data_IF_636664765707
#
_entry.id   IF_636664765707
#
_cell.length_a   1.000
_cell.length_b   1.000
_cell.length_c   1.000
_cell.angle_alpha   90.00
_cell.angle_beta   90.00
_cell.angle_gamma   90.00
#
_symmetry.space_group_name_H-M   'P 1'
#
loop_
_entity.id
_entity.type
_entity.pdbx_description
1 polymer ?
#
# COMPACT_ATOMS: atom_id res chain seq x y z
N UNK A 1 -3.36 -29.62 -32.14
CA UNK A 1 -2.13 -28.50 -31.72
C UNK A 1 -2.43 -27.00 -31.80
N UNK A 2 -2.90 -26.51 -30.57
CA UNK A 2 -3.33 -25.10 -30.53
C UNK A 2 -2.09 -24.54 -29.92
N UNK A 3 -1.89 -23.61 -29.80
CA UNK A 3 -0.31 -22.69 -29.41
C UNK A 3 -0.89 -21.43 -28.71
N UNK A 4 -1.35 -20.59 -27.26
CA UNK A 4 -1.10 -19.34 -27.20
C UNK A 4 -0.12 -18.97 -27.38
N UNK A 5 0.37 -18.06 -28.24
CA UNK A 5 1.48 -16.89 -28.61
C UNK A 5 2.11 -15.96 -27.61
N UNK A 6 1.07 -15.65 -26.44
CA UNK A 6 1.01 -14.67 -25.43
C UNK A 6 1.83 -15.16 -23.74
N UNK A 7 1.08 -16.55 -23.84
CA UNK A 7 1.13 -17.61 -22.85
C UNK A 7 2.97 -18.51 -22.96
N UNK A 8 2.76 -18.85 -23.95
CA UNK A 8 3.18 -20.29 -24.63
C UNK A 8 2.72 -21.65 -24.55
N UNK A 9 1.67 -21.27 -23.87
CA UNK A 9 0.64 -22.93 -23.13
C UNK A 9 0.78 -23.88 -24.63
N UNK A 10 1.08 -24.33 -24.59
CA UNK A 10 0.52 -25.62 -26.04
C UNK A 10 -0.89 -26.33 -25.36
N UNK A 11 -1.93 -26.66 -26.51
CA UNK A 11 -2.50 -27.89 -26.64
C UNK A 11 -3.12 -28.81 -26.85
N UNK A 12 -2.28 -30.21 -27.27
CA UNK A 12 -2.75 -31.18 -28.14
C UNK A 12 -3.58 -32.07 -27.47
N UNK A 13 -4.44 -31.34 -28.38
CA UNK A 13 -5.71 -32.56 -27.97
C UNK A 13 -6.27 -33.11 -28.97
N UNK A 14 -7.15 -34.61 -29.38
CA UNK A 14 -8.44 -34.80 -29.80
C UNK A 14 -9.22 -33.96 -30.53
N UNK A 15 -9.65 -33.25 -31.24
CA UNK A 15 -10.72 -32.29 -32.10
C UNK A 15 -12.18 -32.80 -31.03
N UNK A 16 -12.60 -34.29 -30.65
CA UNK A 16 -13.15 -34.37 -30.55
C UNK A 16 -13.44 -33.94 -28.76
N UNK A 17 -12.23 -33.87 -28.08
CA UNK A 17 -12.26 -33.50 -26.95
C UNK A 17 -11.84 -31.45 -26.68
N UNK A 18 -12.50 -30.89 -27.88
CA UNK A 18 -12.05 -29.46 -27.67
C UNK A 18 -13.10 -29.06 -26.61
N UNK A 19 -14.33 -29.25 -26.71
CA UNK A 19 -15.34 -28.63 -25.71
C UNK A 19 -14.98 -29.17 -24.37
N UNK A 20 -13.61 -29.93 -23.83
CA UNK A 20 -13.44 -30.18 -22.44
C UNK A 20 -12.68 -29.17 -22.05
N UNK A 21 -11.74 -28.33 -23.33
CA UNK A 21 -10.55 -27.67 -22.92
C UNK A 21 -10.67 -25.88 -23.71
N UNK A 22 -12.45 -25.65 -23.43
CA UNK A 22 -13.09 -24.44 -24.15
C UNK A 22 -12.14 -23.31 -23.28
N UNK A 23 -12.12 -23.22 -22.46
CA UNK A 23 -10.95 -22.40 -21.30
C UNK A 23 -9.42 -21.80 -22.28
N UNK A 24 -9.04 -23.00 -22.65
CA UNK A 24 -7.68 -22.50 -23.93
C UNK A 24 -8.15 -21.38 -24.73
N UNK A 25 -9.79 -21.70 -25.20
CA UNK A 25 -9.78 -20.27 -26.49
C UNK A 25 -10.64 -19.47 -26.17
N UNK A 26 -10.91 -19.42 -24.67
CA UNK A 26 -11.53 -17.75 -24.06
C UNK A 26 -10.56 -16.80 -24.49
N UNK A 27 -9.70 -16.68 -24.81
CA UNK A 27 -9.05 -15.23 -25.67
C UNK A 27 -9.39 -14.76 -26.55
N UNK A 28 -10.04 -15.93 -27.49
CA UNK A 28 -10.41 -15.71 -28.73
C UNK A 28 -11.97 -15.11 -28.87
N UNK A 29 -12.22 -15.02 -27.99
CA UNK A 29 -13.86 -15.27 -27.36
C UNK A 29 -13.38 -13.28 -27.10
N UNK A 30 -12.25 -12.90 -26.76
CA UNK A 30 -12.04 -11.89 -26.37
C UNK A 30 -12.63 -11.72 -24.58
N UNK A 31 -12.61 -12.65 -24.09
CA UNK A 31 -12.30 -13.27 -22.61
C UNK A 31 -10.86 -13.53 -22.45
N UNK A 32 -10.01 -12.56 -21.46
CA UNK A 32 -8.98 -13.02 -20.88
C UNK A 32 -9.27 -14.09 -19.60
N UNK A 33 -8.12 -15.25 -19.83
CA UNK A 33 -7.79 -16.31 -18.80
C UNK A 33 -7.71 -15.46 -17.46
N UNK A 34 -8.27 -15.56 -16.87
CA UNK A 34 -8.11 -15.29 -15.40
C UNK A 34 -6.94 -16.15 -14.79
N UNK A 35 -5.51 -15.58 -15.25
CA UNK A 35 -4.49 -16.35 -14.69
C UNK A 35 -5.08 -16.03 -12.85
N UNK A 36 -5.17 -17.08 -12.42
CA UNK A 36 -5.50 -17.65 -10.40
C UNK A 36 -3.66 -17.36 -10.50
N UNK A 37 -3.37 -16.06 -10.52
CA UNK A 37 -2.12 -15.71 -9.21
C UNK A 37 -2.74 -16.75 -8.09
N UNK A 38 -2.00 -17.63 -7.90
CA UNK A 38 -2.38 -18.37 -6.20
C UNK A 38 -2.02 -17.09 -5.66
N UNK A 39 -2.86 -16.47 -5.00
CA UNK A 39 -2.96 -15.75 -3.46
C UNK A 39 -2.06 -16.33 -2.53
N UNK A 40 -1.08 -15.91 -2.04
CA UNK A 40 0.38 -16.24 -1.22
C UNK A 40 -0.55 -16.70 0.00
N UNK A 41 -0.49 -17.89 0.35
CA UNK A 41 -1.57 -18.53 1.44
C UNK A 41 -1.04 -17.91 2.64
N UNK A 42 -0.18 -17.24 3.17
CA UNK A 42 0.41 -16.50 3.76
C UNK A 42 -0.50 -15.10 4.09
N UNK A 43 -1.02 -14.60 3.09
CA UNK A 43 -1.91 -13.19 3.06
C UNK A 43 -2.88 -13.81 3.03
N UNK A 44 -3.41 -14.40 2.58
CA UNK A 44 -4.91 -15.03 2.81
C UNK A 44 -5.21 -15.41 4.65
N UNK A 45 -4.03 -16.50 5.34
CA UNK A 45 -4.18 -16.65 6.18
C UNK A 45 -3.95 -15.17 7.46
N UNK A 46 -3.25 -14.56 6.92
CA UNK A 46 -3.54 -13.01 8.15
C UNK A 46 -4.98 -12.47 7.59
N UNK A 47 -5.08 -12.27 6.21
CA UNK A 47 -6.39 -11.79 6.34
C UNK A 47 -7.58 -12.35 6.80
N UNK A 48 -7.71 -13.73 7.19
CA UNK A 48 -8.72 -14.34 7.94
C UNK A 48 -9.01 -13.94 9.04
N UNK A 49 -7.71 -14.62 9.90
CA UNK A 49 -7.36 -13.42 11.51
C UNK A 49 -7.51 -12.39 11.82
N UNK A 50 -6.87 -11.36 11.32
CA UNK A 50 -7.97 -9.80 11.13
C UNK A 50 -8.88 -9.75 11.27
N UNK A 51 -9.95 -10.18 10.12
CA UNK A 51 -10.78 -10.47 10.10
C UNK A 51 -11.77 -11.00 11.04
N UNK A 52 -11.54 -11.89 11.81
CA UNK A 52 -11.93 -12.00 13.12
C UNK A 52 -11.33 -11.32 14.83
N UNK A 53 -10.28 -11.42 14.32
CA UNK A 53 -9.86 -10.13 15.89
C UNK A 53 -11.06 -8.94 15.36
N UNK A 54 -11.16 -8.38 13.73
CA UNK A 54 -12.58 -7.43 14.11
C UNK A 54 -13.14 -7.64 14.64
N UNK A 55 -13.80 -8.85 14.49
CA UNK A 55 -15.07 -9.36 14.25
C UNK A 55 -15.22 -9.49 16.36
N UNK A 56 -14.30 -9.97 16.61
CA UNK A 56 -14.07 -10.54 17.84
C UNK A 56 -14.63 -8.94 19.03
N UNK A 57 -13.51 -7.37 18.39
CA UNK A 57 -13.62 -6.28 19.25
C UNK A 57 -14.93 -5.89 18.82
N UNK A 58 -15.28 -6.26 17.63
CA UNK A 58 -16.16 -4.80 17.71
C UNK A 58 -17.53 -5.30 18.66
N UNK A 59 -17.77 -7.02 18.96
CA UNK A 59 -18.48 -7.21 20.04
C UNK A 59 -18.51 -6.33 21.24
N UNK A 60 -17.55 -6.22 21.78
CA UNK A 60 -17.28 -5.40 23.17
C UNK A 60 -17.39 -3.80 22.93
N UNK A 61 -17.10 -3.66 21.53
CA UNK A 61 -17.22 -2.28 21.17
C UNK A 61 -17.56 -1.47 20.09
N UNK A 62 -18.87 -1.58 19.92
CA UNK A 62 -20.05 -1.04 18.94
C UNK A 62 -19.67 0.19 18.16
N UNK A 63 -19.37 0.17 16.99
CA UNK A 63 -18.86 1.47 16.61
C UNK A 63 -20.28 1.99 15.89
N UNK A 64 -20.30 3.40 16.14
CA UNK A 64 -21.93 4.05 15.89
C UNK A 64 -21.45 5.54 15.41
N UNK A 65 -20.10 5.71 15.36
CA UNK A 65 -20.11 6.86 14.72
C UNK A 65 -18.71 7.00 14.19
N UNK A 66 -18.61 8.01 13.07
CA UNK A 66 -17.14 8.18 11.98
C UNK A 66 -15.88 8.24 12.79
N UNK A 67 -15.58 8.36 14.32
CA UNK A 67 -14.43 9.04 14.92
C UNK A 67 -14.15 7.44 15.54
N UNK A 68 -15.15 6.57 16.00
CA UNK A 68 -15.28 5.42 16.60
C UNK A 68 -14.65 4.72 15.08
N UNK A 69 -15.33 4.24 14.12
CA UNK A 69 -14.71 3.84 13.05
C UNK A 69 -13.24 3.73 12.90
N UNK A 70 -13.03 5.24 12.81
CA UNK A 70 -11.54 5.44 12.22
C UNK A 70 -10.48 5.45 13.39
N UNK A 71 -10.87 5.57 14.81
CA UNK A 71 -10.13 5.03 15.85
C UNK A 71 -9.60 3.98 15.61
N UNK A 72 -10.74 2.47 15.92
CA UNK A 72 -10.78 1.25 15.32
C UNK A 72 -9.55 0.85 14.32
N UNK A 73 -9.61 1.67 12.76
CA UNK A 73 -8.56 1.36 11.91
C UNK A 73 -7.51 1.78 12.16
N UNK A 74 -7.50 2.38 12.81
CA UNK A 74 -5.46 3.26 13.03
C UNK A 74 -5.30 2.06 13.96
N UNK A 75 -6.29 1.55 15.32
CA UNK A 75 -5.82 0.94 16.26
C UNK A 75 -5.20 -0.36 15.38
N UNK A 76 -6.20 -0.53 13.84
CA UNK A 76 -5.64 -2.26 13.23
C UNK A 76 -4.27 -1.80 12.27
N UNK A 77 -3.98 -0.60 11.79
CA UNK A 77 -3.31 -0.24 11.14
C UNK A 77 -1.70 0.27 11.69
N UNK A 78 -1.75 0.13 13.12
CA UNK A 78 -0.97 -0.05 14.69
C UNK A 78 -0.02 -1.45 14.65
N UNK A 79 -1.60 -1.70 14.47
CA UNK A 79 -1.19 -3.83 14.97
C UNK A 79 -0.71 -4.56 13.57
N UNK A 80 -0.68 -3.81 12.61
CA UNK A 80 -0.13 -4.51 11.35
C UNK A 80 1.70 -4.02 11.52
N UNK A 81 1.86 -2.28 11.63
CA UNK A 81 2.81 -2.77 11.69
C UNK A 81 4.06 -2.97 12.80
N UNK A 82 3.29 -3.20 14.13
CA UNK A 82 3.87 -3.95 15.13
C UNK A 82 4.31 -5.53 14.53
N UNK A 83 3.44 -5.99 13.79
CA UNK A 83 3.24 -7.25 13.78
C UNK A 83 4.89 -7.42 12.64
N UNK A 84 4.65 -6.59 11.36
CA UNK A 84 5.50 -6.59 10.18
C UNK A 84 6.70 -6.10 10.90
N UNK A 85 7.14 -4.90 11.55
CA UNK A 85 8.11 -4.60 12.83
C UNK A 85 8.84 -5.84 13.10
N UNK A 86 8.29 -6.77 14.13
CA UNK A 86 8.86 -7.48 14.81
C UNK A 86 9.47 -8.79 13.88
N UNK A 87 9.04 -8.82 12.53
CA UNK A 87 9.06 -10.03 11.67
C UNK A 87 10.14 -9.93 10.45
N UNK A 88 10.50 -7.84 10.54
CA UNK A 88 11.11 -7.44 9.59
C UNK A 88 12.58 -6.68 9.87
N UNK A 89 12.62 -7.04 11.35
CA UNK A 89 14.33 -6.79 12.06
C UNK A 89 14.11 -5.07 12.65
N UNK A 90 13.07 -4.78 11.85
CA UNK A 90 12.65 -3.32 12.98
C UNK A 90 12.37 -3.02 14.36
N UNK A 91 11.84 -4.29 14.84
CA UNK A 91 11.71 -4.92 16.70
C UNK A 91 12.97 -5.46 16.65
N UNK A 92 13.42 -5.91 17.89
CA UNK A 92 13.64 -7.49 18.14
C UNK A 92 12.83 -8.34 18.13
N UNK A 93 13.27 -9.64 17.17
CA UNK A 93 12.72 -10.97 16.84
C UNK A 93 11.65 -10.93 18.11
N UNK A 94 10.22 -11.31 17.65
CA UNK A 94 9.31 -11.70 18.89
C UNK A 94 8.76 -11.09 19.39
N UNK A 95 9.19 -9.48 20.37
CA UNK A 95 9.13 -8.34 21.20
C UNK A 95 7.94 -7.84 21.56
N UNK A 96 7.28 -7.97 19.86
CA UNK A 96 5.68 -7.25 20.20
C UNK A 96 4.73 -8.62 21.03
N UNK A 97 5.06 -9.49 19.95
CA UNK A 97 4.14 -10.71 20.80
C UNK A 97 3.75 -10.87 21.96
N UNK A 98 5.52 -11.58 22.07
CA UNK A 98 6.24 -12.19 23.64
C UNK A 98 5.82 -10.94 24.30
N UNK A 99 5.71 -9.90 24.39
CA UNK A 99 5.58 -8.79 25.82
C UNK A 99 4.30 -8.49 25.74
N UNK A 100 3.20 -9.04 24.99
CA UNK A 100 1.55 -8.33 25.28
C UNK A 100 1.57 -9.71 25.82
N UNK A 101 2.11 -11.11 25.39
CA UNK A 101 1.70 -12.37 26.15
C UNK A 101 1.92 -12.34 27.51
N UNK A 102 2.93 -11.93 27.83
CA UNK A 102 3.63 -12.14 29.21
C UNK A 102 3.80 -10.69 30.39
N UNK A 103 3.03 -9.86 29.84
CA UNK A 103 2.78 -8.63 30.59
C UNK A 103 1.51 -7.87 30.29
N UNK A 104 0.35 -8.71 29.60
CA UNK A 104 -0.59 -8.34 29.99
C UNK A 104 -1.56 -9.49 30.98
N UNK A 105 -3.18 -9.30 31.47
CA UNK A 105 -4.01 -10.52 32.07
C UNK A 105 -4.21 -11.19 31.20
N UNK A 106 -4.54 -12.83 31.22
CA UNK A 106 -5.20 -13.36 30.75
C UNK A 106 -6.78 -13.23 29.90
N UNK A 107 -7.66 -12.34 31.10
CA UNK A 107 -8.80 -12.09 30.66
C UNK A 107 -8.94 -10.36 29.91
N UNK A 108 -7.44 -10.23 29.30
CA UNK A 108 -7.27 -9.27 28.36
C UNK A 108 -7.65 -8.19 29.09
N UNK A 109 -8.51 -7.29 30.70
CA UNK A 109 -8.54 -6.56 31.33
C UNK A 109 -7.73 -4.92 31.26
N UNK A 110 -6.27 -5.32 30.88
CA UNK A 110 -5.69 -4.24 30.84
C UNK A 110 -5.49 -4.05 29.37
N UNK A 111 -5.28 -4.56 28.42
CA UNK A 111 -4.49 -4.29 27.72
C UNK A 111 -4.67 -3.36 26.10
N UNK A 112 -5.36 -3.06 26.71
CA UNK A 112 -5.95 -1.09 26.41
C UNK A 112 -4.91 -0.42 26.79
N UNK A 113 -4.36 -0.34 28.23
CA UNK A 113 -3.76 0.64 29.03
C UNK A 113 -2.14 -0.02 28.67
N UNK A 114 -2.02 -1.37 28.45
CA UNK A 114 -1.00 -1.55 28.11
C UNK A 114 -0.28 -1.23 26.53
N UNK A 115 -1.42 -1.54 25.58
CA UNK A 115 -0.99 -0.94 24.03
C UNK A 115 -1.26 0.44 24.29
N UNK A 116 -1.41 1.35 24.68
CA UNK A 116 -1.54 2.81 25.41
C UNK A 116 -0.31 3.27 25.62
N UNK A 117 0.50 2.57 26.48
CA UNK A 117 1.56 2.62 27.16
C UNK A 117 2.46 2.32 26.07
N UNK A 118 2.40 1.76 25.40
CA UNK A 118 3.47 0.96 24.10
C UNK A 118 3.60 1.95 22.91
N UNK A 119 2.18 2.59 22.72
CA UNK A 119 2.49 3.12 21.77
C UNK A 119 2.60 4.61 21.97
N UNK A 120 2.74 5.14 23.31
CA UNK A 120 3.32 6.28 23.86
C UNK A 120 5.29 6.36 23.89
N UNK A 121 5.57 4.85 23.89
CA UNK A 121 6.66 4.68 23.42
C UNK A 121 7.46 4.64 22.06
N UNK A 122 6.34 4.40 21.44
CA UNK A 122 6.93 4.15 20.20
C UNK A 122 7.20 5.87 19.27
N UNK A 123 6.30 6.63 20.17
CA UNK A 123 5.78 8.12 19.95
C UNK A 123 7.02 8.99 20.59
N UNK A 124 7.88 8.53 21.53
CA UNK A 124 8.16 9.58 22.46
C UNK A 124 9.82 8.46 22.13
N UNK A 125 10.86 9.86 21.61
CA UNK A 125 12.30 9.68 21.56
C UNK A 125 13.09 9.57 23.10
N UNK A 126 14.30 8.24 22.37
CA UNK A 126 15.48 7.83 23.94
C UNK A 126 15.04 8.77 24.86
N UNK A 127 15.75 9.82 24.45
CA UNK A 127 16.41 10.97 25.39
C UNK A 127 15.08 11.69 26.54
N UNK A 128 13.95 11.42 26.08
CA UNK A 128 12.95 12.05 26.32
C UNK A 128 11.79 11.23 27.47
N UNK A 129 12.41 10.09 27.25
CA UNK A 129 11.25 8.49 28.35
C UNK A 129 11.97 8.57 29.21
N UNK A 130 10.78 8.51 30.23
CA UNK A 130 10.96 8.39 31.72
C UNK A 130 11.21 7.95 32.30
N UNK A 131 12.44 7.72 33.02
CA UNK A 131 13.47 7.03 33.87
C UNK A 131 12.70 5.65 34.36
N UNK A 132 11.65 5.77 35.20
CA UNK A 132 10.84 4.67 35.83
C UNK A 132 9.50 3.92 34.79
N UNK A 133 10.34 4.33 33.75
CA UNK A 133 9.23 3.11 32.42
C UNK A 133 10.29 1.40 32.83
N UNK A 134 9.18 0.45 32.54
CA UNK A 134 9.76 -0.59 32.36
C UNK A 134 10.55 -0.78 31.70
N UNK A 135 11.70 -1.94 31.94
CA UNK A 135 12.44 -1.80 30.82
C UNK A 135 12.03 -2.83 30.10
N UNK A 136 10.90 -4.08 29.94
CA UNK A 136 10.33 -4.49 28.82
C UNK A 136 9.50 -3.56 27.72
N UNK A 137 9.61 -2.21 27.95
CA UNK A 137 9.20 -1.00 27.21
C UNK A 137 10.29 -0.32 26.60
N UNK A 138 11.29 -0.15 27.26
CA UNK A 138 12.61 0.52 27.09
C UNK A 138 13.15 -0.25 25.71
N UNK A 139 13.14 -1.35 25.82
CA UNK A 139 13.52 -2.27 24.67
C UNK A 139 12.95 -1.93 23.31
N UNK A 140 11.84 -1.52 23.45
CA UNK A 140 10.94 -1.00 21.81
C UNK A 140 11.79 0.58 21.30
N UNK A 141 11.79 0.12 20.19
CA UNK A 141 12.40 1.51 19.42
C UNK A 141 11.14 2.53 19.35
N UNK A 142 12.22 4.35 19.35
CA UNK A 142 11.25 5.13 18.77
C UNK A 142 11.10 4.90 17.31
N UNK A 143 9.63 5.17 16.83
CA UNK A 143 9.10 4.73 15.67
C UNK A 143 8.57 6.33 14.84
N UNK A 144 8.76 7.36 15.36
CA UNK A 144 8.61 8.45 14.88
C UNK A 144 8.14 8.56 13.89
N UNK A 145 6.58 8.91 13.64
CA UNK A 145 5.70 9.39 12.56
C UNK A 145 4.80 9.57 12.77
N UNK A 146 3.61 10.01 11.88
CA UNK A 146 2.67 10.08 12.18
C UNK A 146 1.61 9.60 13.03
N UNK A 147 1.92 7.80 12.41
CA UNK A 147 0.97 6.61 12.82
C UNK A 147 0.73 6.57 14.42
N UNK A 148 1.96 7.10 15.33
CA UNK A 148 1.61 7.27 16.68
C UNK A 148 1.19 8.43 16.99
N UNK A 149 1.82 9.51 16.70
CA UNK A 149 1.53 10.93 17.11
C UNK A 149 0.35 11.16 17.49
N UNK A 150 -0.77 11.11 17.25
CA UNK A 150 -2.10 11.26 17.79
C UNK A 150 -3.22 10.40 18.57
N UNK A 151 -2.99 10.09 19.78
CA UNK A 151 -3.85 9.80 20.99
C UNK A 151 -4.78 9.02 20.23
N UNK A 152 -5.37 8.08 20.17
CA UNK A 152 -6.81 7.38 19.68
C UNK A 152 -7.27 6.56 20.95
N UNK A 153 -8.54 6.34 21.04
CA UNK A 153 -8.61 5.49 21.88
C UNK A 153 -8.17 3.69 21.53
N UNK A 154 -8.02 2.87 22.65
CA UNK A 154 -7.35 1.47 22.34
C UNK A 154 -9.33 0.88 22.46
N UNK A 155 -9.54 0.06 21.56
CA UNK A 155 -10.55 -0.67 22.01
C UNK A 155 -10.52 -1.51 22.96
N UNK A 156 -11.74 -2.17 24.03
CA UNK A 156 -11.43 -3.12 24.77
C UNK A 156 -11.14 -4.65 24.48
N UNK A 157 -10.48 -5.43 25.60
CA UNK A 157 -10.25 -6.98 24.93
C UNK A 157 -10.98 -7.56 26.11
N UNK A 158 -11.27 -9.09 25.41
CA UNK A 158 -11.55 -10.30 26.14
C UNK A 158 -10.52 -11.10 26.14
N UNK A 159 -10.81 -12.28 26.45
CA UNK A 159 -9.75 -13.42 26.49
C UNK A 159 -9.73 -13.52 25.29
N UNK A 160 -10.81 -13.47 24.68
CA UNK A 160 -10.81 -14.15 22.98
C UNK A 160 -10.23 -13.36 22.01
N UNK A 161 -10.77 -12.30 22.29
CA UNK A 161 -9.89 -11.15 21.28
C UNK A 161 -8.17 -11.00 21.64
N UNK A 162 -7.68 -11.40 22.85
CA UNK A 162 -6.35 -11.39 23.50
C UNK A 162 -5.62 -12.31 22.51
N UNK A 163 -6.28 -13.66 22.67
CA UNK A 163 -5.67 -14.72 22.47
C UNK A 163 -5.58 -14.62 20.79
N UNK A 164 -6.52 -14.52 19.75
CA UNK A 164 -5.86 -13.83 18.92
C UNK A 164 -5.34 -13.36 18.28
N UNK A 165 -5.74 -11.83 18.50
CA UNK A 165 -3.70 -10.90 18.80
C UNK A 165 -2.61 -11.79 18.37
N UNK A 166 -2.24 -12.33 19.79
CA UNK A 166 -1.26 -13.24 20.41
C UNK A 166 -0.92 -14.00 18.78
N UNK A 167 -2.14 -15.01 18.96
CA UNK A 167 -2.40 -15.67 17.52
C UNK A 167 -1.84 -15.46 15.90
N UNK A 168 -1.95 -14.06 15.60
CA UNK A 168 -1.82 -13.20 14.62
C UNK A 168 0.00 -12.95 14.82
N UNK A 169 0.41 -12.92 15.97
CA UNK A 169 1.94 -12.53 16.00
C UNK A 169 2.47 -13.49 15.47
N UNK A 170 1.71 -15.28 15.86
CA UNK A 170 2.70 -15.85 15.20
C UNK A 170 2.50 -16.12 13.79
N UNK A 171 2.24 -15.76 12.89
CA UNK A 171 2.64 -15.92 11.70
C UNK A 171 4.12 -14.88 11.04
N UNK A 172 4.52 -15.48 10.18
CA UNK A 172 5.87 -15.08 9.63
C UNK A 172 5.03 -13.54 8.38
N UNK A 173 5.37 -12.31 9.12
CA UNK A 173 4.79 -11.33 8.59
C UNK A 173 5.93 -10.24 7.51
N UNK A 174 6.79 -11.12 7.53
CA UNK A 174 8.38 -10.82 6.34
C UNK A 174 7.78 -11.42 5.06
N UNK A 175 6.70 -12.26 4.78
CA UNK A 175 6.86 -12.77 3.56
C UNK A 175 5.00 -12.76 3.40
N UNK A 176 4.56 -11.58 4.07
CA UNK A 176 3.34 -10.87 3.80
C UNK A 176 3.43 -9.50 2.50
N UNK A 177 2.90 -9.15 1.96
CA UNK A 177 3.31 -7.84 0.71
C UNK A 177 2.57 -6.58 0.93
N UNK A 178 2.80 -6.01 1.36
CA UNK A 178 2.51 -4.66 2.35
C UNK A 178 1.46 -4.14 1.23
N UNK A 179 1.37 -4.59 -0.35
CA UNK A 179 0.42 -4.26 -1.08
C UNK A 179 -1.03 -4.74 -0.91
N UNK A 180 -0.77 -5.74 -0.52
CA UNK A 180 -2.11 -6.48 0.27
C UNK A 180 -3.00 -5.94 1.70
N UNK A 181 -1.76 -4.92 2.18
CA UNK A 181 -2.92 -4.44 3.75
C UNK A 181 -4.12 -4.12 3.33
N UNK A 182 -3.90 -3.39 2.24
CA UNK A 182 -5.40 -2.84 1.99
C UNK A 182 -6.66 -3.42 1.61
N UNK A 183 -6.25 -4.58 0.72
CA UNK A 183 -7.54 -5.72 0.28
C UNK A 183 -7.44 -6.31 1.89
N UNK A 184 -6.83 -6.92 2.61
CA UNK A 184 -6.95 -7.02 3.64
C UNK A 184 -7.42 -6.52 4.87
N UNK A 185 -7.42 -5.03 4.66
CA UNK A 185 -8.28 -3.99 5.89
C UNK A 185 -9.87 -3.73 4.70
N UNK A 186 -10.03 -4.14 3.73
CA UNK A 186 -10.97 -3.68 2.74
C UNK A 186 -12.07 -4.92 3.29
N UNK A 187 -11.51 -5.94 3.13
CA UNK A 187 -11.51 -7.79 4.10
C UNK A 187 -12.39 -7.46 5.11
N UNK A 188 -12.16 -6.76 5.98
CA UNK A 188 -12.36 -6.44 7.39
C UNK A 188 -13.15 -5.31 7.29
N UNK A 189 -13.18 -4.58 6.84
CA UNK A 189 -14.31 -3.30 6.91
C UNK A 189 -15.87 -3.93 5.84
N UNK A 190 -17.01 -3.41 6.56
CA UNK A 190 -17.97 -4.36 5.79
C UNK A 190 -18.59 -4.17 4.55
N UNK A 191 -19.34 -5.29 3.80
CA UNK A 191 -19.48 -4.93 2.80
C UNK A 191 -20.14 -4.11 2.15
N UNK A 192 -21.43 -3.75 3.25
CA UNK A 192 -22.17 -2.47 2.87
C UNK A 192 -21.55 -1.12 2.21
N UNK A 193 -20.55 -0.61 3.19
CA UNK A 193 -19.27 0.39 2.62
C UNK A 193 -18.64 0.36 0.89
N UNK A 194 -18.36 -1.37 0.89
CA UNK A 194 -17.42 -1.66 -0.67
C UNK A 194 -18.30 -1.01 -1.57
N UNK A 195 -19.86 -0.61 -1.79
CA UNK A 195 -20.65 -0.27 -2.95
C UNK A 195 -20.42 1.02 -3.30
N UNK A 196 -20.31 1.79 -2.12
CA UNK A 196 -20.61 3.27 -2.35
C UNK A 196 -19.63 3.86 -2.57
N UNK A 197 -18.26 3.94 -2.52
CA UNK A 197 -16.74 4.62 -2.02
C UNK A 197 -15.70 3.84 -3.29
N UNK A 198 -16.50 3.15 -4.41
CA UNK A 198 -15.41 2.16 -5.51
C UNK A 198 -14.19 2.19 -5.24
N UNK A 199 -14.43 1.93 -4.14
CA UNK A 199 -13.05 1.11 -3.55
C UNK A 199 -12.62 -0.20 -3.72
N UNK A 200 -11.98 -0.41 -5.31
CA UNK A 200 -11.78 -1.66 -5.77
C UNK A 200 -10.45 -1.89 -5.53
N UNK A 201 -9.80 -2.72 -4.75
CA UNK A 201 -7.91 -3.26 -4.98
C UNK A 201 -7.87 -3.43 -6.12
N UNK A 202 -7.15 -3.01 -6.82
CA UNK A 202 -6.45 -3.05 -7.83
C UNK A 202 -5.18 -3.95 -7.86
N UNK A 203 -5.30 -5.40 -8.54
CA UNK A 203 -4.23 -6.71 -8.48
C UNK A 203 -3.43 -6.20 -9.15
N UNK A 204 -2.00 -6.96 -8.10
CA UNK A 204 -0.20 -6.40 -9.31
C UNK A 204 -0.74 -6.75 -10.47
N UNK A 205 -1.01 -7.69 -11.42
CA UNK A 205 -0.97 -7.78 -12.78
C UNK A 205 -1.92 -6.92 -13.09
N UNK A 206 -3.06 -6.39 -12.61
CA UNK A 206 -3.97 -5.27 -13.56
C UNK A 206 -2.75 -3.91 -13.14
N UNK A 207 -2.08 -3.57 -12.33
CA UNK A 207 -0.93 -2.17 -12.15
C UNK A 207 -0.25 -2.05 -12.75
N UNK A 208 0.39 -3.39 -13.03
CA UNK A 208 1.35 -4.01 -14.68
C UNK A 208 1.30 -3.41 -15.71
N UNK A 209 -0.33 -4.27 -16.50
CA UNK A 209 -1.12 -3.83 -17.43
C UNK A 209 -0.66 -1.64 -17.80
N UNK A 210 -0.85 -1.41 -16.56
CA UNK A 210 -0.68 0.08 -16.92
C UNK A 210 0.69 1.01 -16.65
N UNK A 211 1.38 0.01 -15.43
CA UNK A 211 2.57 0.95 -15.54
C UNK A 211 3.55 0.33 -16.42
N UNK A 212 3.45 -0.70 -16.97
CA UNK A 212 4.48 -1.39 -18.16
C UNK A 212 4.66 -0.67 -19.07
N UNK A 213 3.43 -0.21 -19.94
CA UNK A 213 3.64 0.43 -21.03
C UNK A 213 3.10 2.39 -20.55
N UNK A 214 3.32 2.53 -19.53
CA UNK A 214 3.03 4.38 -19.26
C UNK A 214 4.65 4.80 -19.09
N UNK A 215 5.71 3.70 -18.83
CA UNK A 215 6.67 4.14 -18.07
C UNK A 215 7.82 3.12 -17.91
N UNK A 216 7.43 1.94 -17.77
CA UNK A 216 8.39 0.74 -17.45
C UNK A 216 9.01 0.00 -18.68
N UNK A 217 8.90 -0.19 -19.66
CA UNK A 217 9.15 -0.73 -21.10
C UNK A 217 10.30 0.66 -21.31
N UNK A 218 9.83 1.45 -21.72
CA UNK A 218 10.95 2.65 -22.11
C UNK A 218 11.79 2.38 -20.97
N UNK A 219 11.83 3.03 -20.02
CA UNK A 219 12.95 2.91 -19.07
C UNK A 219 13.75 1.33 -19.10
N UNK A 220 13.42 0.49 -19.13
CA UNK A 220 13.71 -0.68 -19.20
C UNK A 220 14.59 -1.09 -20.88
N UNK A 221 14.32 -0.29 -21.79
CA UNK A 221 14.74 -0.12 -23.15
C UNK A 221 15.93 0.37 -23.09
N UNK A 222 15.89 1.71 -22.45
CA UNK A 222 16.93 2.60 -22.20
C UNK A 222 17.75 2.07 -21.56
N UNK A 223 17.88 0.92 -20.39
CA UNK A 223 18.39 0.26 -19.74
C UNK A 223 19.51 -0.84 -20.57
N UNK A 224 18.72 -1.55 -21.34
CA UNK A 224 19.03 -2.32 -22.19
C UNK A 224 20.25 -1.30 -23.46
N UNK A 225 19.86 -0.74 -23.60
CA UNK A 225 20.82 0.46 -24.70
C UNK A 225 21.68 0.99 -23.69
N UNK A 226 21.90 1.34 -22.30
CA UNK A 226 23.14 1.55 -21.86
C UNK A 226 23.87 0.66 -20.93
N UNK A 227 23.60 -0.61 -21.32
CA UNK A 227 24.46 -1.69 -20.55
C UNK A 227 25.86 -1.24 -20.68
N UNK A 228 26.95 -1.65 -20.31
CA UNK A 228 28.48 -1.57 -21.02
C UNK A 228 29.08 0.19 -20.82
N UNK A 229 28.08 1.13 -20.47
CA UNK A 229 28.00 2.58 -20.88
C UNK A 229 27.93 3.29 -19.52
N UNK A 230 28.99 3.30 -18.67
CA UNK A 230 28.68 3.95 -17.62
C UNK A 230 27.89 5.21 -17.48
N UNK A 231 28.61 6.37 -18.41
CA UNK A 231 27.97 7.66 -18.55
C UNK A 231 26.51 7.04 -19.23
N UNK A 232 25.48 6.54 -19.76
CA UNK A 232 24.64 6.16 -20.21
C UNK A 232 24.07 5.65 -18.92
N UNK A 233 24.59 4.48 -18.16
CA UNK A 233 23.73 4.60 -16.66
C UNK A 233 23.82 5.17 -15.97
N UNK A 234 24.58 6.20 -15.95
CA UNK A 234 24.49 7.57 -15.02
C UNK A 234 23.80 8.50 -15.53
N UNK A 235 23.36 8.46 -16.65
CA UNK A 235 22.45 9.52 -17.16
C UNK A 235 20.95 9.13 -16.89
N UNK A 236 20.67 7.56 -17.09
CA UNK A 236 19.65 7.01 -16.93
C UNK A 236 19.09 6.88 -15.18
N UNK A 237 20.04 6.76 -14.27
CA UNK A 237 20.22 6.71 -12.96
C UNK A 237 19.53 8.21 -12.27
N UNK A 238 20.08 9.54 -13.02
CA UNK A 238 19.59 10.37 -12.83
C UNK A 238 18.14 10.60 -13.14
N UNK A 239 17.96 10.08 -14.32
CA UNK A 239 16.62 10.71 -15.33
C UNK A 239 15.69 9.78 -13.62
N UNK A 240 16.16 8.91 -13.31
CA UNK A 240 14.80 7.85 -12.50
C UNK A 240 14.72 8.54 -10.76
N UNK A 241 15.69 9.43 -10.83
CA UNK A 241 15.99 10.39 -9.48
C UNK A 241 15.17 11.50 -9.42
N UNK A 242 14.29 11.67 -10.94
CA UNK A 242 13.79 13.05 -10.55
C UNK A 242 12.43 12.71 -11.47
N UNK A 243 11.98 11.61 -12.15
CA UNK A 243 10.92 11.19 -12.32
C UNK A 243 9.97 10.83 -10.53
N UNK A 244 8.50 11.67 -11.08
CA UNK A 244 7.56 11.96 -10.15
C UNK A 244 6.21 11.00 -10.13
N UNK A 245 6.00 10.16 -9.26
CA UNK A 245 4.44 9.30 -9.54
C UNK A 245 3.54 9.82 -8.72
N UNK A 246 2.50 10.05 -9.28
CA UNK A 246 0.96 11.06 -8.51
C UNK A 246 -0.40 10.00 -9.35
N UNK A 247 -0.64 9.79 -7.36
CA UNK A 247 -1.73 8.99 -8.18
C UNK A 247 -3.10 9.63 -7.34
N UNK A 248 -3.66 10.13 -7.88
CA UNK A 248 -4.68 11.05 -7.26
C UNK A 248 -5.88 10.52 -6.61
N UNK A 249 -6.03 9.41 -6.51
CA UNK A 249 -7.29 8.20 -6.00
C UNK A 249 -6.78 7.30 -5.35
N UNK A 250 -5.83 7.21 -4.71
CA UNK A 250 -4.95 5.90 -4.16
C UNK A 250 -4.87 4.70 -3.86
N UNK A 251 -5.98 4.90 -2.61
CA UNK A 251 -6.24 3.66 -2.08
C UNK A 251 -5.59 3.63 -1.00
N UNK A 252 -5.28 2.13 -0.86
CA UNK A 252 -3.91 1.92 -0.04
C UNK A 252 -3.16 2.06 -0.86
N UNK A 253 -2.61 3.14 -1.54
CA UNK A 253 -1.45 3.45 -2.47
C UNK A 253 -0.64 2.78 -3.87
N UNK A 254 -1.72 1.30 -3.92
CA UNK A 254 -1.15 -0.17 -4.50
C UNK A 254 -0.64 0.37 -5.61
N UNK A 255 -0.83 1.54 -6.33
CA UNK A 255 -0.16 2.01 -7.55
C UNK A 255 1.16 2.52 -7.41
N UNK A 256 1.40 3.22 -6.09
CA UNK A 256 2.47 3.66 -5.63
C UNK A 256 3.30 2.83 -5.40
N UNK A 257 2.78 1.86 -4.61
CA UNK A 257 3.74 0.65 -4.36
C UNK A 257 4.51 -0.31 -5.34
N UNK A 258 3.57 -0.60 -6.09
CA UNK A 258 4.55 -1.18 -7.20
C UNK A 258 5.40 -0.62 -8.27
N UNK A 259 5.27 0.65 -8.63
CA UNK A 259 5.95 1.71 -8.75
C UNK A 259 7.14 2.20 -8.33
N UNK A 260 6.92 2.31 -6.90
CA UNK A 260 7.98 1.88 -6.57
C UNK A 260 9.43 0.99 -6.49
N UNK A 261 8.41 -0.10 -5.78
CA UNK A 261 9.15 -0.90 -5.91
C UNK A 261 10.05 -1.57 -7.63
N UNK A 262 9.06 -1.37 -8.98
CA UNK A 262 9.61 -1.44 -9.56
C UNK A 262 10.90 -0.94 -10.10
N UNK A 263 10.70 0.64 -9.99
CA UNK A 263 11.47 1.88 -9.84
C UNK A 263 13.16 1.30 -9.00
N UNK A 264 12.77 0.77 -8.22
CA UNK A 264 13.78 0.39 -6.58
C UNK A 264 14.85 -0.67 -7.79
N UNK A 265 14.38 -1.77 -8.13
CA UNK A 265 14.86 -3.02 -9.28
C UNK A 265 15.76 -2.35 -10.18
N UNK A 266 15.15 -1.46 -10.66
CA UNK A 266 16.08 -1.28 -11.76
C UNK A 266 17.07 -0.28 -11.57
N UNK A 267 17.15 0.32 -10.17
CA UNK A 267 17.93 1.59 -9.58
C UNK A 267 19.06 0.15 -9.36
N UNK A 268 18.85 -0.90 -8.48
CA UNK A 268 19.35 -2.32 -8.59
C UNK A 268 19.91 -2.67 -9.57
N UNK A 269 19.51 -3.33 -10.83
CA UNK A 269 20.04 -3.12 -11.98
C UNK A 269 20.78 -2.51 -12.66
N UNK A 270 21.04 -1.19 -12.69
CA UNK A 270 21.50 -0.38 -13.38
C UNK A 270 23.34 -0.49 -12.03
N UNK A 271 22.63 -0.19 -10.58
CA UNK A 271 24.03 -0.36 -9.73
C UNK A 271 25.01 -2.08 -10.24
N UNK A 272 24.56 -3.22 -10.52
CA UNK A 272 24.86 -4.32 -10.98
C UNK A 272 25.70 -4.19 -12.28
N UNK A 273 25.14 -3.56 -13.28
CA UNK A 273 26.21 -3.47 -14.32
C UNK A 273 27.28 -2.45 -14.11
N UNK A 274 27.61 -1.89 -12.86
CA UNK A 274 29.07 -1.11 -12.54
C UNK A 274 29.36 0.13 -13.14
N UNK A 275 29.99 0.56 -12.12
CA UNK A 275 30.77 1.82 -12.52
C UNK A 275 29.79 2.86 -12.09
N UNK A 276 28.87 3.30 -10.96
CA UNK A 276 28.36 4.02 -10.65
C UNK A 276 28.74 3.61 -8.44
N UNK A 277 28.34 5.18 -8.21
CA UNK A 277 28.61 4.88 -6.79
C UNK A 277 26.90 3.91 -5.88
N UNK A 278 27.48 2.81 -5.82
CA UNK A 278 26.20 2.08 -4.86
C UNK A 278 25.80 2.82 -3.48
N UNK A 279 24.89 3.01 -4.41
CA UNK A 279 24.14 3.93 -3.07
C UNK A 279 22.33 4.46 -3.55
N UNK A 280 21.60 3.84 -2.50
CA UNK A 280 20.06 3.91 -2.99
C UNK A 280 19.50 5.52 -3.09
N UNK A 281 18.74 5.70 -3.96
CA UNK A 281 18.40 7.51 -4.48
C UNK A 281 17.13 7.85 -4.20
N UNK A 282 16.22 6.56 -5.23
CA UNK A 282 15.16 6.34 -5.29
C UNK A 282 14.12 6.73 -3.79
N UNK A 283 13.17 7.78 -3.69
CA UNK A 283 12.94 8.29 -2.47
C UNK A 283 11.55 8.28 -2.55
N UNK A 284 10.82 7.75 -1.09
CA UNK A 284 9.27 8.04 -1.28
C UNK A 284 8.68 9.21 -1.54
N UNK A 285 9.73 10.57 -1.30
CA UNK A 285 9.74 12.04 -2.05
C UNK A 285 9.11 12.22 -3.27
N UNK A 286 9.45 11.10 -3.91
CA UNK A 286 9.23 11.27 -5.35
C UNK A 286 7.56 10.55 -5.81
N UNK A 287 6.87 10.19 -4.14
CA UNK A 287 5.19 9.53 -4.71
C UNK A 287 4.53 10.17 -3.83
N UNK A 288 3.20 10.95 -4.78
CA UNK A 288 2.50 11.57 -4.16
C UNK A 288 0.95 10.59 -4.44
N UNK A 289 0.44 10.99 -3.31
CA UNK A 289 -1.10 10.72 -3.81
C UNK A 289 -2.09 11.49 -3.26
N UNK A 290 -3.69 11.74 -3.62
CA UNK A 290 -4.48 11.94 -2.60
C UNK A 290 -5.22 10.81 -2.61
N UNK A 291 -6.07 10.53 -1.33
CA UNK A 291 -6.95 9.80 -0.67
C UNK A 291 -8.08 10.47 0.12
N UNK A 292 -9.50 10.21 -0.37
CA UNK A 292 -11.08 10.58 0.03
C UNK A 292 -10.97 9.96 1.72
N UNK A 293 -10.72 8.36 1.45
CA UNK A 293 -10.95 7.85 2.47
C UNK A 293 -9.46 8.32 3.66
N UNK A 294 -10.15 8.43 5.01
CA UNK A 294 -8.96 8.56 5.74
C UNK A 294 -8.09 7.22 6.66
N UNK A 295 -8.76 6.34 6.45
CA UNK A 295 -8.06 5.40 6.64
C UNK A 295 -7.16 4.69 5.33
N UNK A 296 -7.83 4.91 4.53
CA UNK A 296 -7.03 4.36 3.15
C UNK A 296 -5.83 4.85 3.49
N UNK A 297 -5.80 6.42 3.29
CA UNK A 297 -4.89 7.27 3.49
C UNK A 297 -3.31 6.97 4.68
N UNK A 298 -3.94 6.73 5.99
CA UNK A 298 -2.86 6.13 6.65
C UNK A 298 -2.17 5.15 6.54
N UNK A 299 -3.17 3.96 5.73
CA UNK A 299 -2.76 2.75 5.35
C UNK A 299 -1.35 2.83 3.87
N UNK A 300 -1.78 3.63 3.04
CA UNK A 300 -1.46 3.75 2.06
C UNK A 300 0.53 4.52 2.54
N UNK A 301 0.47 5.85 3.28
CA UNK A 301 1.51 6.00 4.20
C UNK A 301 2.33 4.95 4.96
N UNK A 302 1.86 4.08 5.42
CA UNK A 302 2.90 2.77 5.99
C UNK A 302 2.55 1.96 5.00
N UNK A 303 1.91 1.19 4.34
CA UNK A 303 2.22 0.15 2.86
C UNK A 303 3.34 0.59 2.18
N UNK A 304 3.36 1.85 1.45
CA UNK A 304 4.72 2.80 0.92
C UNK A 304 6.29 2.42 1.81
N UNK A 305 5.80 3.20 3.04
CA UNK A 305 7.07 2.85 4.14
C UNK A 305 7.44 1.16 4.28
N UNK A 306 6.66 0.34 4.33
CA UNK A 306 6.80 -1.06 4.54
C UNK A 306 7.53 -1.28 3.17
N UNK A 307 6.82 -1.27 1.86
CA UNK A 307 7.73 -1.36 0.95
C UNK A 307 8.89 -0.50 0.60
N UNK A 308 9.29 0.30 0.97
CA UNK A 308 10.92 0.59 0.97
C UNK A 308 11.92 0.07 2.30
N UNK A 309 11.24 -0.28 3.52
CA UNK A 309 11.97 -1.08 4.02
C UNK A 309 12.37 -2.83 3.13
N UNK A 310 11.39 -3.54 2.64
CA UNK A 310 11.83 -4.48 1.91
C UNK A 310 12.79 -4.32 1.12
N UNK A 311 12.42 -3.35 -0.04
CA UNK A 311 13.36 -2.93 -0.98
C UNK A 311 15.22 -2.40 -0.53
N UNK A 312 15.07 -2.28 0.82
CA UNK A 312 16.18 -1.65 1.22
C UNK A 312 16.58 -3.26 2.40
N UNK A 313 16.09 -4.07 2.54
CA UNK A 313 16.39 -5.60 2.68
C UNK A 313 16.81 -6.11 1.57
N UNK A 314 16.23 -5.87 0.60
CA UNK A 314 16.67 -6.69 -0.82
C UNK A 314 18.21 -6.16 -1.30
N UNK A 315 18.41 -4.62 -0.99
CA UNK A 315 19.47 -4.00 -1.47
C UNK A 315 20.95 -4.22 -0.58
N UNK A 316 20.41 -4.39 0.54
CA UNK A 316 21.71 -4.89 1.32
C UNK A 316 21.65 -6.68 1.21
N UNK A 317 20.87 -7.42 0.85
CA UNK A 317 21.50 -8.51 0.64
C UNK A 317 22.38 -8.77 -0.79
N UNK A 318 21.93 -7.81 -1.81
CA UNK A 318 22.46 -7.65 -3.17
C UNK A 318 23.79 -6.70 -2.99
N UNK A 319 24.10 -5.83 -2.01
CA UNK A 319 25.16 -4.65 -2.01
C UNK A 319 26.15 -4.97 -0.65
N UNK A 320 25.15 -5.39 0.03
CA UNK A 320 25.98 -5.58 1.83
C UNK A 320 26.02 -4.33 2.49
N UNK A 321 25.83 -3.16 1.86
CA UNK A 321 25.55 -2.19 2.64
C UNK A 321 24.14 -1.44 2.25
N UNK A 322 23.55 -0.41 3.63
CA UNK A 322 22.33 -0.24 3.37
C UNK A 322 22.24 1.21 4.20
N UNK A 323 21.93 2.46 3.62
CA UNK A 323 21.52 3.70 4.50
C UNK A 323 20.57 3.68 5.50
N UNK A 324 20.89 3.75 6.54
CA UNK A 324 20.25 3.63 7.94
C UNK A 324 18.98 4.50 7.17
N UNK A 325 17.75 3.29 7.31
CA UNK A 325 16.22 3.53 6.92
C UNK A 325 15.72 4.47 8.28
N UNK A 326 15.63 5.60 8.15
CA UNK A 326 14.87 6.85 9.45
C UNK A 326 13.68 6.34 9.36
N UNK A 327 13.22 5.97 10.46
CA UNK A 327 11.98 5.44 10.99
C UNK A 327 10.99 6.44 10.43
N UNK A 328 9.63 5.97 9.63
CA UNK A 328 8.50 6.73 9.19
C UNK A 328 8.54 8.19 8.50
N UNK A 329 9.60 8.72 8.68
CA UNK A 329 9.52 10.22 8.45
C UNK A 329 9.23 10.88 6.85
N UNK A 330 9.19 9.72 5.71
CA UNK A 330 8.94 10.42 4.88
C UNK A 330 7.79 8.78 4.09
N UNK A 331 6.60 8.72 4.46
CA UNK A 331 6.07 8.09 4.13
C UNK A 331 5.37 8.26 2.81
N UNK A 332 6.08 9.20 2.04
CA UNK A 332 5.33 9.22 0.65
C UNK A 332 4.83 11.07 0.81
N UNK A 333 4.48 11.29 -0.22
CA UNK A 333 3.58 13.04 -0.17
C UNK A 333 2.13 12.20 -0.32
N UNK A 334 1.42 11.63 0.58
CA UNK A 334 0.33 11.11 0.41
C UNK A 334 -1.01 12.38 1.25
N UNK A 335 -1.81 12.90 0.62
CA UNK A 335 -2.46 13.75 1.20
C UNK A 335 -3.83 13.39 1.21
N UNK A 336 -4.77 13.62 2.55
CA UNK A 336 -5.75 12.81 2.53
C UNK A 336 -7.04 14.47 2.68
N UNK A 337 -7.82 13.60 1.46
CA UNK A 337 -8.76 15.06 0.54
C UNK A 337 -9.75 14.64 -0.63
N UNK A 338 -10.60 15.53 -1.09
CA UNK A 338 -11.02 14.97 -2.24
C UNK A 338 -10.31 15.66 -3.64
N UNK A 339 -9.94 14.61 -4.49
CA UNK A 339 -8.70 15.15 -5.68
C UNK A 339 -9.84 16.39 -6.51
N UNK A 340 -10.85 16.58 -6.46
CA UNK A 340 -11.73 17.10 -7.63
C UNK A 340 -11.98 18.88 -6.66
N UNK A 341 -11.30 18.39 -5.19
CA UNK A 341 -11.15 20.12 -4.75
C UNK A 341 -9.95 20.34 -4.26
N UNK A 342 -9.06 19.29 -4.70
CA UNK A 342 -7.86 20.07 -4.04
C UNK A 342 -7.12 20.55 -5.51
N UNK A 343 -6.08 21.41 -5.34
CA UNK A 343 -5.01 21.80 -6.27
C UNK A 343 -4.44 20.79 -6.05
N UNK A 344 -3.94 20.01 -7.13
CA UNK A 344 -3.02 18.78 -7.39
C UNK A 344 -1.65 19.38 -7.83
N UNK A 345 -1.63 20.65 -8.43
CA UNK A 345 -0.13 21.36 -8.33
C UNK A 345 0.39 21.42 -6.80
N UNK A 346 -0.12 21.58 -5.88
CA UNK A 346 0.33 21.89 -4.69
C UNK A 346 0.42 20.37 -3.66
N UNK A 347 -0.22 19.51 -4.05
CA UNK A 347 -0.12 17.84 -3.91
C UNK A 347 1.37 17.66 -4.38
N UNK A 348 1.35 17.58 -6.21
CA UNK A 348 2.47 17.27 -6.80
C UNK A 348 3.18 18.37 -7.43
N UNK A 349 4.15 19.10 -6.82
CA UNK A 349 4.91 20.19 -6.99
C UNK A 349 5.67 19.84 -8.63
N UNK A 350 4.98 20.62 -9.66
CA UNK A 350 5.91 20.33 -11.04
C UNK A 350 6.43 22.00 -11.65
N UNK A 351 7.89 21.48 -12.04
CA UNK A 351 8.67 22.42 -13.11
C UNK A 351 8.74 22.14 -14.34
N UNK A 352 9.11 22.87 -14.91
CA UNK A 352 9.29 22.67 -16.87
C UNK A 352 10.09 21.64 -17.15
N UNK A 353 11.07 20.84 -16.40
CA UNK A 353 11.52 20.08 -16.81
C UNK A 353 11.40 18.28 -15.82
N UNK A 354 10.51 18.51 -14.76
CA UNK A 354 10.03 17.16 -14.39
C UNK A 354 9.29 16.12 -15.10
N UNK A 355 9.76 15.15 -15.20
CA UNK A 355 8.54 13.73 -15.48
C UNK A 355 7.92 13.35 -14.20
N UNK A 356 6.75 13.65 -14.96
CA UNK A 356 5.55 13.39 -13.81
C UNK A 356 4.97 12.07 -14.43
N UNK A 357 4.69 10.59 -14.16
CA UNK A 357 3.26 10.04 -14.40
C UNK A 357 2.33 10.15 -13.67
N UNK A 358 1.37 10.45 -13.96
CA UNK A 358 -0.13 10.05 -13.39
C UNK A 358 -0.70 9.19 -13.91
N UNK A 359 -1.27 8.27 -12.75
CA UNK A 359 -1.63 7.04 -12.96
C UNK A 359 -2.34 6.81 -11.70
N UNK A 360 -3.44 5.43 -11.24
CA UNK A 360 -4.04 5.24 -10.76
C UNK A 360 -5.66 4.37 -11.13
N UNK A 361 -6.58 4.00 -10.31
CA UNK A 361 -7.67 3.74 -10.62
C UNK A 361 -8.73 4.95 -10.31
N UNK A 362 -8.78 5.82 -10.34
CA UNK A 362 -10.03 6.80 -9.96
C UNK A 362 -11.42 6.07 -10.28
N UNK A 363 -12.64 6.26 -9.09
CA UNK A 363 -14.05 6.18 -9.33
C UNK A 363 -14.47 6.53 -10.50
N UNK A 364 -15.17 5.89 -10.87
CA UNK A 364 -15.77 5.62 -11.84
C UNK A 364 -17.49 5.44 -11.84
N UNK A 365 -17.91 6.52 -12.06
CA UNK A 365 -19.77 6.50 -11.96
C UNK A 365 -20.27 6.84 -12.85
N UNK A 366 -21.36 6.33 -13.68
CA UNK A 366 -22.26 6.77 -14.45
C UNK A 366 -23.35 8.04 -13.74
N UNK A 367 -23.01 9.39 -14.44
CA UNK A 367 -24.37 10.06 -14.02
C UNK A 367 -25.43 9.93 -13.24
N UNK A 368 -26.52 8.87 -14.10
CA UNK A 368 -27.37 8.17 -13.20
C UNK A 368 -27.56 7.40 -11.87
N UNK A 369 -26.08 7.29 -11.18
CA UNK A 369 -25.41 6.30 -10.33
C UNK A 369 -25.00 7.62 -9.63
N UNK A 370 -24.52 8.55 -9.93
CA UNK A 370 -23.94 9.68 -8.70
C UNK A 370 -24.56 10.03 -7.98
N UNK A 371 -23.97 10.45 -6.40
CA UNK A 371 -25.13 10.97 -5.42
C UNK A 371 -24.73 12.17 -5.85
N UNK A 372 -25.51 12.64 -4.82
CA UNK A 372 -25.39 14.54 -4.11
C UNK A 372 -23.69 15.35 -4.22
N UNK A 373 -23.37 14.38 -3.43
CA UNK A 373 -21.59 14.67 -3.31
C UNK A 373 -20.95 15.15 -4.94
N UNK A 374 -20.89 13.59 -5.16
CA UNK A 374 -20.24 13.72 -6.89
C UNK A 374 -21.31 14.73 -7.89
N UNK A 375 -22.20 15.07 -7.64
CA UNK A 375 -22.61 16.19 -8.76
C UNK A 375 -22.17 17.24 -8.21
N UNK A 376 -21.75 17.81 -6.83
CA UNK A 376 -21.80 18.54 -6.83
C UNK A 376 -20.25 18.77 -7.07
N UNK A 377 -19.41 17.66 -7.03
CA UNK A 377 -17.79 17.97 -7.70
C UNK A 377 -17.57 17.63 -9.28
N UNK A 378 -18.70 17.56 -9.34
CA UNK A 378 -18.65 17.79 -11.27
C UNK A 378 -19.13 18.61 -11.62
N UNK A 379 -20.18 19.63 -10.91
CA UNK A 379 -20.18 20.89 -11.09
C UNK A 379 -19.64 21.82 -11.15
N UNK A 380 -18.30 21.40 -9.78
CA UNK A 380 -17.17 22.34 -9.47
C UNK A 380 -16.31 22.52 -10.58
N UNK A 381 -15.91 21.25 -10.94
CA UNK A 381 -15.02 21.26 -11.60
C UNK A 381 -14.65 21.49 -13.40
N UNK A 382 -16.88 21.22 -13.44
CA UNK A 382 -17.09 21.35 -14.93
C UNK A 382 -17.50 22.68 -14.94
N UNK A 383 -17.24 23.86 -13.68
CA UNK A 383 -18.62 25.09 -13.58
C UNK A 383 -18.81 25.56 -14.82
N UNK A 384 -17.80 25.59 -15.87
CA UNK A 384 -18.47 26.89 -17.27
C UNK A 384 -19.02 25.94 -18.32
N UNK A 385 -19.24 25.03 -18.12
CA UNK A 385 -19.57 24.04 -19.41
C UNK A 385 -20.91 23.06 -18.93
N UNK A 386 -22.32 23.68 -18.83
CA UNK A 386 -23.82 23.21 -19.38
C UNK A 386 -23.78 21.34 -19.97
N UNK A 387 -23.02 21.39 -20.87
CA UNK A 387 -23.04 20.05 -21.93
C UNK A 387 -22.57 18.70 -20.76
N UNK A 388 -21.61 18.88 -19.99
CA UNK A 388 -20.65 18.08 -19.67
C UNK A 388 -21.17 17.46 -18.38
N UNK A 389 -22.51 17.97 -17.78
CA UNK A 389 -22.97 17.35 -16.75
C UNK A 389 -23.55 15.74 -16.39
N UNK A 390 -23.53 15.28 -17.71
CA UNK A 390 -23.82 13.80 -18.11
C UNK A 390 -22.98 12.63 -18.09
N UNK A 391 -21.62 13.42 -18.11
CA UNK A 391 -20.37 12.53 -18.21
C UNK A 391 -20.38 11.36 -16.92
N UNK A 392 -19.89 10.42 -17.13
CA UNK A 392 -19.24 9.69 -15.88
C UNK A 392 -18.28 10.49 -15.00
N UNK A 393 -18.35 9.91 -13.50
CA UNK A 393 -17.36 10.82 -12.79
C UNK A 393 -15.85 11.08 -13.14
N UNK A 394 -15.74 9.76 -13.31
CA UNK A 394 -13.64 9.41 -13.50
C UNK A 394 -13.72 10.94 -14.31
N UNK A 395 -14.39 11.72 -15.19
CA UNK A 395 -14.23 12.48 -16.24
C UNK A 395 -13.14 13.80 -15.45
N UNK A 396 -13.66 13.62 -14.59
CA UNK A 396 -13.13 14.67 -13.50
C UNK A 396 -11.74 14.61 -13.62
N UNK A 397 -11.03 13.77 -13.17
CA UNK A 397 -9.76 13.03 -13.07
C UNK A 397 -9.13 13.03 -14.21
N UNK A 398 -9.31 12.78 -15.14
CA UNK A 398 -9.00 12.99 -17.00
C UNK A 398 -8.58 14.31 -16.77
N UNK A 399 -10.37 15.46 -16.65
CA UNK A 399 -9.98 17.11 -16.86
C UNK A 399 -9.13 17.52 -15.86
N UNK A 400 -8.64 17.54 -15.11
CA UNK A 400 -7.87 17.87 -13.78
C UNK A 400 -6.42 17.36 -14.27
N UNK A 401 -6.08 16.25 -14.88
CA UNK A 401 -5.01 15.59 -15.18
C UNK A 401 -4.50 16.38 -16.19
N UNK A 402 -4.99 17.02 -17.01
CA UNK A 402 -4.47 17.43 -18.54
C UNK A 402 -4.44 18.85 -18.40
N UNK A 403 -4.49 19.40 -16.85
CA UNK A 403 -4.69 20.87 -16.71
C UNK A 403 -3.37 21.30 -16.03
#
# INVERSE_FOLDING_TARGET
>A
LALDTKTTDTLDINIKDLTKHFDFFLPLAGMEKSVYVDENPADVKASNKLAKLYDEILKENPTKTHEQVHALNVFLTRLLFCYFAEDSNIFSENIFTSSISSHTQVDGSDMASYLERLFEVFNTPYDKRDSSLPNYLKDFPYVNGGLFRDKQPIPKFTTKSRNILIEIGTLDWSEINPDIFGSMIQAVVTPEHRGDMGMHYTSVPNIMKVIQPLFLDELYEEFEKAKGYAKKLNLLHLRIQNIKFFDSACGSGNFLIISYKEIRKLEMLIFKEGGLLICPSIKLTQFYGIELDDFAHEVAILSLWLAEHQMNVLFKKEFGTVPPALPLQDGGNIVHGNATRLDWEKVCPKNINDEIYILGNPPYLGFLQQNRIQKEDMDYVFADRDTIRKLDYISCWFYLGAK
#
